data_IF_278074615884
#
_entry.id   IF_278074615884
#
_cell.length_a   1.000
_cell.length_b   1.000
_cell.length_c   1.000
_cell.angle_alpha   90.00
_cell.angle_beta   90.00
_cell.angle_gamma   90.00
#
_symmetry.space_group_name_H-M   'P 1'
#
loop_
_entity.id
_entity.type
_entity.pdbx_description
1 polymer ?
#
# COMPACT_ATOMS: atom_id res chain seq x y z
N UNK A 1 24.08 -23.74 -35.81
CA UNK A 1 23.68 -22.08 -36.35
C UNK A 1 22.72 -22.88 -37.47
N UNK A 2 21.18 -21.90 -37.25
CA UNK A 2 19.90 -22.18 -37.68
C UNK A 2 20.45 -21.92 -39.44
N UNK A 3 20.42 -21.87 -40.74
CA UNK A 3 20.13 -21.25 -41.38
C UNK A 3 19.70 -20.56 -41.78
N UNK A 4 19.69 -19.29 -41.74
CA UNK A 4 18.75 -17.85 -42.74
C UNK A 4 18.47 -17.96 -43.69
N UNK A 5 17.07 -18.18 -43.65
CA UNK A 5 15.93 -18.30 -45.17
C UNK A 5 15.34 -17.15 -45.16
N UNK A 6 14.78 -17.16 -46.15
CA UNK A 6 13.85 -15.65 -46.83
C UNK A 6 12.86 -14.98 -45.47
N UNK A 7 12.22 -16.50 -45.30
CA UNK A 7 11.09 -16.67 -44.68
C UNK A 7 11.60 -15.97 -42.98
N UNK A 8 12.80 -16.37 -42.65
CA UNK A 8 13.06 -16.34 -41.33
C UNK A 8 14.50 -15.46 -40.98
N UNK A 9 14.37 -14.05 -42.20
CA UNK A 9 15.01 -13.31 -41.61
C UNK A 9 14.95 -12.01 -40.69
N UNK A 10 13.71 -11.91 -40.18
CA UNK A 10 13.19 -10.82 -39.65
C UNK A 10 12.43 -11.91 -37.99
N UNK A 11 12.68 -11.28 -36.91
CA UNK A 11 12.24 -11.88 -35.66
C UNK A 11 10.68 -11.56 -35.55
N UNK A 12 9.59 -12.44 -35.75
CA UNK A 12 8.48 -12.24 -35.47
C UNK A 12 8.40 -11.97 -34.42
N UNK A 13 7.64 -11.36 -33.28
CA UNK A 13 7.36 -11.38 -31.87
C UNK A 13 6.25 -11.18 -31.63
N UNK A 14 5.52 -12.12 -31.38
CA UNK A 14 4.08 -11.98 -31.37
C UNK A 14 3.41 -10.76 -30.38
N UNK A 15 4.37 -9.86 -29.59
CA UNK A 15 3.95 -8.78 -28.72
C UNK A 15 5.38 -7.96 -28.77
N UNK A 16 4.98 -6.44 -28.08
CA UNK A 16 6.51 -5.88 -28.34
C UNK A 16 7.47 -6.36 -27.24
N UNK A 17 8.48 -7.02 -27.90
CA UNK A 17 9.69 -7.31 -26.31
C UNK A 17 9.77 -6.15 -25.21
N UNK A 18 9.75 -6.84 -23.99
CA UNK A 18 9.91 -5.68 -23.14
C UNK A 18 11.59 -5.16 -23.08
N UNK A 19 11.71 -4.06 -23.00
CA UNK A 19 12.99 -3.14 -22.53
C UNK A 19 13.48 -3.55 -21.58
N UNK A 20 14.77 -3.50 -21.07
CA UNK A 20 15.24 -3.97 -19.94
C UNK A 20 14.76 -2.94 -18.98
N UNK A 21 14.42 -1.47 -18.94
CA UNK A 21 13.70 -0.45 -18.23
C UNK A 21 12.22 -1.00 -17.95
N UNK A 22 11.56 -1.55 -19.15
CA UNK A 22 10.19 -2.09 -18.63
C UNK A 22 10.46 -3.25 -17.86
N UNK A 23 11.13 -4.07 -17.81
CA UNK A 23 11.64 -5.28 -17.06
C UNK A 23 11.73 -4.25 -15.28
N UNK A 24 12.41 -3.34 -14.81
CA UNK A 24 12.71 -2.79 -13.93
C UNK A 24 11.62 -2.01 -13.46
N UNK A 25 10.73 -1.40 -14.64
CA UNK A 25 9.43 -0.90 -13.88
C UNK A 25 8.44 -1.92 -13.42
N UNK A 26 8.44 -2.66 -14.13
CA UNK A 26 7.53 -4.26 -13.25
C UNK A 26 7.86 -4.46 -12.38
N UNK A 27 9.39 -4.41 -11.84
CA UNK A 27 9.61 -5.06 -10.43
C UNK A 27 9.29 -4.34 -9.76
N UNK A 28 9.67 -3.18 -9.24
CA UNK A 28 9.57 -2.03 -8.59
C UNK A 28 7.89 -2.23 -8.54
N UNK A 29 7.14 -1.43 -9.47
CA UNK A 29 5.65 -2.06 -8.98
C UNK A 29 4.96 -3.02 -7.90
N UNK A 30 5.64 -4.52 -8.49
CA UNK A 30 5.46 -5.69 -8.00
C UNK A 30 5.88 -5.58 -6.20
N UNK A 31 6.93 -4.36 -6.13
CA UNK A 31 7.58 -4.51 -4.77
C UNK A 31 6.81 -3.19 -4.08
N UNK A 32 6.31 -2.11 -4.60
CA UNK A 32 5.55 -1.73 -3.97
C UNK A 32 4.06 -2.18 -3.85
N UNK A 33 3.63 -3.25 -4.59
CA UNK A 33 2.29 -3.50 -4.44
C UNK A 33 2.15 -4.71 -3.24
N UNK A 34 3.50 -5.77 -3.65
CA UNK A 34 3.10 -6.30 -2.09
C UNK A 34 3.61 -6.01 -0.56
N UNK A 35 4.21 -4.67 -0.78
CA UNK A 35 4.47 -4.01 0.24
C UNK A 35 3.14 -3.59 1.04
N UNK A 36 2.51 -2.93 -0.20
CA UNK A 36 0.97 -2.25 0.05
C UNK A 36 -0.13 -3.43 0.64
N UNK A 37 -0.23 -4.41 0.37
CA UNK A 37 -0.75 -5.53 0.81
C UNK A 37 -0.37 -5.86 1.72
N UNK A 38 0.77 -5.95 2.64
CA UNK A 38 1.19 -6.42 3.85
C UNK A 38 0.40 -5.49 4.64
N UNK A 39 0.61 -4.04 4.10
CA UNK A 39 0.31 -2.86 5.06
C UNK A 39 -1.25 -3.11 5.26
N UNK A 40 -1.95 -3.56 4.03
CA UNK A 40 -3.56 -3.16 4.06
C UNK A 40 -3.89 -4.67 5.03
N UNK A 41 -3.16 -5.87 5.23
CA UNK A 41 -3.50 -7.08 5.78
C UNK A 41 -2.79 -6.63 7.17
N UNK A 42 -2.04 -5.92 7.67
CA UNK A 42 -1.90 -5.79 9.22
C UNK A 42 -2.74 -4.87 9.59
N UNK A 43 -3.50 -3.88 9.23
CA UNK A 43 -4.53 -2.46 9.29
C UNK A 43 -5.61 -3.75 9.39
N UNK A 44 -6.07 -4.15 8.51
CA UNK A 44 -6.99 -5.33 8.44
C UNK A 44 -7.48 -6.00 9.98
N UNK A 45 -5.93 -6.80 10.14
CA UNK A 45 -6.00 -7.61 11.30
C UNK A 45 -6.39 -6.62 12.55
N UNK A 46 -5.24 -5.29 13.09
CA UNK A 46 -5.42 -4.63 13.65
C UNK A 46 -6.93 -4.10 14.12
N UNK A 47 -7.65 -3.54 13.06
CA UNK A 47 -9.35 -2.90 13.01
C UNK A 47 -10.05 -4.25 13.30
N UNK A 48 -9.70 -5.84 13.20
CA UNK A 48 -10.65 -6.66 13.65
C UNK A 48 -10.33 -6.69 14.94
N UNK A 49 -9.42 -6.75 15.35
CA UNK A 49 -8.86 -6.96 17.28
C UNK A 49 -10.10 -5.56 18.08
N UNK A 50 -9.48 -4.37 17.04
CA UNK A 50 -10.39 -3.39 18.14
C UNK A 50 -11.82 -3.55 17.56
N UNK A 51 -12.20 -4.14 16.89
CA UNK A 51 -13.99 -4.27 17.05
C UNK A 51 -13.99 -5.75 17.97
N UNK A 52 -13.79 -6.71 17.87
CA UNK A 52 -14.14 -7.72 18.80
C UNK A 52 -13.34 -6.92 20.08
N UNK A 53 -12.69 -6.24 20.41
CA UNK A 53 -12.69 -5.91 21.83
C UNK A 53 -13.66 -4.85 22.70
N UNK A 54 -13.88 -3.59 21.57
CA UNK A 54 -15.28 -3.16 21.40
C UNK A 54 -16.55 -3.87 22.03
N UNK A 55 -16.84 -4.92 21.38
CA UNK A 55 -17.52 -5.71 21.27
C UNK A 55 -17.63 -6.30 22.84
N UNK A 56 -16.54 -6.73 23.39
CA UNK A 56 -16.42 -7.40 24.57
C UNK A 56 -16.30 -6.85 25.94
N UNK A 57 -15.82 -5.19 25.84
CA UNK A 57 -15.86 -4.31 26.69
C UNK A 57 -17.43 -3.53 27.08
N UNK A 58 -18.17 -3.77 27.70
CA UNK A 58 -18.97 -3.30 28.48
C UNK A 58 -18.53 -1.86 27.97
N UNK A 59 -19.81 -1.01 27.71
CA UNK A 59 -19.74 0.42 28.06
C UNK A 59 -19.14 0.68 29.25
N UNK A 60 -17.78 1.08 29.45
CA UNK A 60 -17.86 1.87 30.94
C UNK A 60 -18.25 2.96 30.57
N UNK A 61 -19.45 3.36 31.21
CA UNK A 61 -20.17 4.61 31.81
C UNK A 61 -18.68 5.56 32.72
N UNK A 62 -18.10 6.02 31.49
CA UNK A 62 -16.98 7.16 31.43
C UNK A 62 -18.30 8.74 32.32
N UNK A 63 -18.38 9.11 33.31
CA UNK A 63 -18.67 10.29 33.68
C UNK A 63 -18.23 11.24 33.09
N UNK A 64 -18.17 11.81 32.24
CA UNK A 64 -18.19 12.95 31.68
C UNK A 64 -16.88 13.80 32.69
N UNK A 65 -16.22 13.65 32.61
CA UNK A 65 -15.02 14.34 33.65
C UNK A 65 -14.26 15.12 32.67
N UNK A 66 -15.16 16.17 32.54
CA UNK A 66 -14.94 17.94 31.90
C UNK A 66 -13.44 17.80 31.02
N UNK A 67 -13.22 17.72 30.22
CA UNK A 67 -12.29 17.90 28.81
C UNK A 67 -12.83 19.74 28.42
N UNK A 68 -11.93 21.09 29.72
CA UNK A 68 -11.98 22.02 29.69
C UNK A 68 -10.27 22.27 29.56
N UNK A 69 -9.99 22.84 28.83
CA UNK A 69 -9.00 23.85 28.89
C UNK A 69 -7.70 22.95 28.15
N UNK A 70 -7.51 23.12 26.71
CA UNK A 70 -5.81 23.34 26.11
C UNK A 70 -5.88 24.48 25.15
N UNK A 71 -6.58 25.52 25.08
CA UNK A 71 -5.82 26.16 23.66
C UNK A 71 -6.14 27.55 23.96
N UNK A 72 -5.23 28.47 24.86
CA UNK A 72 -4.47 29.26 24.87
C UNK A 72 -3.16 30.07 24.89
N UNK A 73 -2.95 30.45 23.33
CA UNK A 73 -1.81 31.65 23.19
C UNK A 73 -0.46 31.10 21.98
N UNK A 74 -1.27 30.23 21.23
CA UNK A 74 0.11 30.63 19.90
C UNK A 74 -0.74 31.34 19.52
N UNK A 75 -0.53 32.95 19.90
CA UNK A 75 -0.74 34.05 19.03
C UNK A 75 0.05 35.19 20.07
N UNK A 76 1.16 35.09 20.30
CA UNK A 76 1.42 36.11 20.78
C UNK A 76 3.16 36.17 20.65
N UNK A 77 3.37 36.69 18.90
CA UNK A 77 4.87 36.53 19.10
C UNK A 77 4.66 37.77 18.25
N UNK A 78 5.26 39.26 18.54
CA UNK A 78 5.02 40.85 18.25
C UNK A 78 6.57 41.15 18.33
#
# INVERSE_FOLDING_TARGET
MTKLSKNNLFKVYESKPETAMDKTTRVVRQMVDEEAEQRQAKNSRLRNARLEREANTPPEIKASAASKSRRTKAASTR
#
